data_IF_388989328649
#
_entry.id   IF_388989328649
#
_cell.length_a   1.000
_cell.length_b   1.000
_cell.length_c   1.000
_cell.angle_alpha   90.00
_cell.angle_beta   90.00
_cell.angle_gamma   90.00
#
_symmetry.space_group_name_H-M   'P 1'
#
loop_
_entity.id
_entity.type
_entity.pdbx_description
1 polymer ?
#
# COMPACT_ATOMS: atom_id res chain seq x y z
N UNK A 1 -31.43 -16.34 2.76
CA UNK A 1 -30.45 -16.30 2.84
C UNK A 1 -29.68 -15.40 2.88
N UNK A 2 -29.82 -15.11 3.45
CA UNK A 2 -29.24 -14.12 3.27
C UNK A 2 -28.28 -14.13 3.71
N UNK A 3 -27.46 -14.65 4.02
CA UNK A 3 -26.08 -14.09 3.97
C UNK A 3 -25.66 -13.60 2.88
N UNK A 4 -26.21 -13.48 1.75
CA UNK A 4 -26.17 -13.07 0.49
C UNK A 4 -25.59 -11.79 0.45
N UNK A 5 -25.44 -11.17 1.04
CA UNK A 5 -25.53 -9.46 1.51
C UNK A 5 -24.04 -9.60 1.60
N UNK A 6 -23.44 -10.19 1.53
CA UNK A 6 -21.85 -10.23 1.22
C UNK A 6 -21.29 -10.27 -0.14
N UNK A 7 -22.12 -10.97 -1.14
CA UNK A 7 -21.34 -11.63 -1.99
C UNK A 7 -20.62 -10.47 -2.73
N UNK A 8 -20.64 -9.18 -2.57
CA UNK A 8 -19.62 -8.68 -3.40
C UNK A 8 -18.24 -7.38 -2.57
N UNK A 9 -17.37 -8.51 -2.59
CA UNK A 9 -16.70 -7.61 -1.46
C UNK A 9 -16.25 -6.60 -1.19
N UNK A 10 -16.68 -5.13 -0.11
CA UNK A 10 -16.59 -3.99 -0.43
C UNK A 10 -14.68 -3.52 -1.56
N UNK A 11 -13.78 -4.33 -1.39
CA UNK A 11 -12.86 -3.78 -1.72
C UNK A 11 -12.25 -4.34 -3.00
N UNK A 12 -11.30 -3.78 -3.62
CA UNK A 12 -10.34 -4.92 -4.91
C UNK A 12 -9.26 -4.87 -4.24
N UNK A 13 -8.47 -5.06 -5.06
CA UNK A 13 -6.81 -5.75 -5.08
C UNK A 13 -6.35 -4.63 -3.59
N UNK A 14 -5.39 -5.68 -2.94
CA UNK A 14 -4.42 -4.48 -1.83
C UNK A 14 -3.01 -4.73 -2.65
N UNK A 15 -2.77 -3.88 -2.01
CA UNK A 15 -0.76 -4.21 -2.24
C UNK A 15 -0.21 -3.74 -1.05
N UNK A 16 0.53 -3.88 -0.61
CA UNK A 16 1.23 -3.68 0.74
C UNK A 16 2.70 -2.83 0.38
N UNK A 17 3.38 -1.95 0.97
CA UNK A 17 4.28 -1.31 0.79
C UNK A 17 5.22 -1.33 2.25
N UNK A 18 6.04 -1.21 2.15
CA UNK A 18 7.28 -1.19 3.25
C UNK A 18 8.45 -0.09 2.58
N UNK A 19 8.08 0.76 3.49
CA UNK A 19 8.76 2.24 3.38
C UNK A 19 9.74 2.52 4.37
N UNK A 20 11.07 2.14 3.85
CA UNK A 20 11.93 2.45 4.68
C UNK A 20 12.23 4.16 4.99
N UNK A 21 12.36 4.15 6.27
CA UNK A 21 12.50 5.69 7.04
C UNK A 21 14.06 6.21 7.54
N UNK A 22 14.49 7.31 7.03
CA UNK A 22 16.12 7.74 7.23
C UNK A 22 16.32 7.94 8.75
N UNK A 23 15.36 7.69 9.76
CA UNK A 23 15.45 7.54 11.38
C UNK A 23 14.40 6.92 12.03
N UNK A 24 14.15 6.69 13.55
CA UNK A 24 12.97 6.05 13.96
C UNK A 24 11.80 6.99 14.05
N UNK A 25 11.33 7.95 13.58
CA UNK A 25 10.05 8.71 13.60
C UNK A 25 10.17 9.11 12.18
N UNK A 26 8.74 8.98 11.63
CA UNK A 26 7.85 8.97 10.31
C UNK A 26 8.26 10.99 10.05
N UNK A 27 8.72 11.19 8.85
CA UNK A 27 8.94 12.76 8.33
C UNK A 27 7.54 12.54 8.22
N UNK A 28 6.87 14.22 8.87
CA UNK A 28 5.90 14.81 8.35
C UNK A 28 5.14 15.03 6.85
N UNK A 29 6.47 15.02 6.09
CA UNK A 29 6.39 15.00 4.82
C UNK A 29 5.73 13.61 3.97
N UNK A 30 6.40 12.63 4.47
CA UNK A 30 6.29 11.18 4.34
C UNK A 30 4.64 10.70 4.41
N UNK A 31 4.06 11.23 5.60
CA UNK A 31 2.96 11.25 6.19
C UNK A 31 1.69 11.85 5.59
N UNK A 32 2.20 13.28 5.20
CA UNK A 32 1.38 13.77 3.91
C UNK A 32 1.23 13.28 2.39
N UNK A 33 2.47 12.80 2.18
CA UNK A 33 2.37 12.15 0.91
C UNK A 33 1.26 11.17 1.06
N UNK A 34 1.18 10.57 2.00
CA UNK A 34 0.44 9.04 1.87
C UNK A 34 -0.97 10.00 1.99
N UNK A 35 -1.62 10.87 2.85
CA UNK A 35 -2.54 11.66 2.62
C UNK A 35 -2.90 11.71 1.53
N UNK A 36 -2.42 12.71 0.29
CA UNK A 36 -2.41 12.95 -0.73
C UNK A 36 -2.87 12.55 -1.65
N UNK A 37 -2.10 11.00 -1.77
CA UNK A 37 -1.97 10.02 -2.76
C UNK A 37 -3.56 9.22 -2.63
N UNK A 38 -3.75 9.28 -1.57
CA UNK A 38 -4.87 8.45 -0.70
C UNK A 38 -6.28 9.57 -0.68
N UNK A 39 -5.92 10.56 -0.81
CA UNK A 39 -7.31 11.53 -1.21
C UNK A 39 -8.02 11.87 -2.43
N UNK A 40 -6.93 11.14 -3.36
CA UNK A 40 -6.79 11.33 -4.63
C UNK A 40 -8.42 10.29 -5.35
N UNK A 41 -8.79 9.44 -4.74
CA UNK A 41 -10.16 8.87 -5.51
C UNK A 41 -9.95 7.44 -5.77
N UNK A 42 -8.38 7.42 -6.76
CA UNK A 42 -7.70 6.00 -7.24
C UNK A 42 -7.40 5.29 -6.04
N UNK A 43 -6.45 5.36 -5.16
CA UNK A 43 -6.47 4.48 -4.37
C UNK A 43 -6.87 4.66 -2.56
N UNK A 44 -7.60 3.78 -1.35
CA UNK A 44 -7.50 4.11 -0.61
C UNK A 44 -6.51 3.78 0.83
N UNK A 45 -6.56 4.22 1.66
CA UNK A 45 -5.37 3.92 2.81
C UNK A 45 -6.59 2.93 3.46
N UNK A 46 -6.12 1.51 3.40
CA UNK A 46 -6.84 0.60 4.64
C UNK A 46 -6.18 0.17 5.75
N UNK A 47 -4.70 -0.01 5.74
CA UNK A 47 -3.97 -0.35 7.39
C UNK A 47 -2.84 0.44 7.44
N UNK A 48 -1.93 0.73 7.93
CA UNK A 48 -0.90 1.36 8.74
C UNK A 48 -0.16 0.95 9.71
N UNK A 49 0.61 0.97 9.63
CA UNK A 49 1.67 0.31 11.22
C UNK A 49 3.40 0.99 10.75
N UNK A 50 3.43 1.47 11.75
CA UNK A 50 5.11 2.04 11.94
C UNK A 50 5.60 0.71 12.61
N UNK A 51 6.94 -0.09 12.16
CA UNK A 51 7.55 -0.79 12.42
C UNK A 51 9.08 -0.14 12.91
N UNK A 52 9.48 -0.21 14.21
CA UNK A 52 10.73 0.16 14.48
C UNK A 52 11.46 -0.76 14.49
N UNK A 53 13.09 -0.74 14.21
CA UNK A 53 13.99 -1.78 15.02
C UNK A 53 15.06 -1.18 15.52
N UNK A 54 15.51 -1.92 16.51
CA UNK A 54 16.00 -1.24 17.87
C UNK A 54 17.78 -1.66 16.99
N UNK A 55 18.67 -0.67 17.98
CA UNK A 55 20.03 -1.42 17.33
C UNK A 55 20.25 -2.54 17.28
N UNK A 56 19.85 -3.40 18.84
CA UNK A 56 20.01 -4.67 18.67
C UNK A 56 19.03 -5.11 17.89
N UNK A 57 18.47 -4.73 17.00
CA UNK A 57 17.33 -5.64 16.71
C UNK A 57 16.24 -6.17 16.26
N UNK A 58 15.90 -5.40 18.15
CA UNK A 58 14.20 -5.86 18.55
C UNK A 58 13.56 -4.91 17.93
N UNK A 59 11.86 -5.71 17.47
CA UNK A 59 11.17 -5.30 16.50
C UNK A 59 10.03 -4.53 17.82
N UNK A 60 9.64 -3.27 17.03
CA UNK A 60 8.21 -2.62 18.12
C UNK A 60 7.24 -2.07 16.76
N UNK A 61 6.05 -2.60 17.38
CA UNK A 61 5.03 -1.82 16.02
C UNK A 61 4.26 -0.60 17.02
N UNK A 62 3.85 0.34 16.25
CA UNK A 62 3.03 0.51 16.92
C UNK A 62 1.82 1.46 15.24
N UNK A 63 1.10 1.45 15.77
CA UNK A 63 -0.61 1.11 15.32
C UNK A 63 -0.86 3.13 14.40
N UNK A 64 -1.57 3.30 13.49
CA UNK A 64 -1.57 4.49 12.90
C UNK A 64 -2.07 5.27 14.09
N UNK A 65 -2.91 5.08 14.78
CA UNK A 65 -3.62 6.22 15.99
C UNK A 65 -2.92 6.14 17.27
N UNK A 66 -1.57 5.49 17.00
CA UNK A 66 -0.72 5.48 18.88
C UNK A 66 0.75 6.37 17.68
N UNK A 67 0.79 6.38 16.54
CA UNK A 67 2.28 7.20 15.91
C UNK A 67 2.06 8.77 16.28
N UNK A 68 3.32 8.36 16.92
CA UNK A 68 3.79 9.92 17.64
C UNK A 68 3.69 11.23 16.29
N UNK A 69 3.30 12.32 16.38
CA UNK A 69 3.31 13.91 15.51
C UNK A 69 2.28 13.61 14.73
N UNK A 70 1.41 13.23 15.08
CA UNK A 70 -0.23 13.50 14.12
C UNK A 70 -0.35 13.35 13.10
N UNK A 71 -0.59 11.80 12.74
CA UNK A 71 -1.06 11.35 11.70
C UNK A 71 -2.42 11.02 12.26
N UNK A 72 -3.23 11.93 11.60
CA UNK A 72 -4.61 13.02 12.10
C UNK A 72 -5.70 11.72 11.24
N UNK A 73 -4.63 10.89 10.30
CA UNK A 73 -6.11 9.52 10.24
C UNK A 73 -6.57 9.08 11.02
N UNK A 74 -6.07 8.60 11.72
CA UNK A 74 -6.68 7.69 13.21
C UNK A 74 -7.12 6.58 12.47
N UNK A 75 -7.83 5.64 13.75
CA UNK A 75 -8.11 4.13 12.91
C UNK A 75 -9.47 4.57 12.23
N UNK A 76 -9.90 5.72 12.45
CA UNK A 76 -11.47 6.02 11.52
C UNK A 76 -11.51 6.33 10.35
N UNK A 77 -9.90 6.83 10.22
CA UNK A 77 -9.68 7.36 8.87
C UNK A 77 -8.99 5.86 7.93
N UNK A 78 -9.07 4.87 8.49
CA UNK A 78 -8.74 3.78 7.97
C UNK A 78 -9.48 2.57 7.23
N UNK A 79 -9.63 2.25 5.77
CA UNK A 79 -10.76 1.37 5.41
C UNK A 79 -10.82 -0.30 6.34
N UNK A 80 -9.65 -0.30 6.78
CA UNK A 80 -9.77 -1.82 6.94
C UNK A 80 -8.37 -2.19 8.18
N UNK A 81 -8.59 -0.92 9.13
CA UNK A 81 -7.77 -1.13 10.18
C UNK A 81 -7.24 -2.71 10.82
N UNK A 82 -6.39 -3.24 10.92
CA UNK A 82 -6.03 -4.15 11.77
C UNK A 82 -5.89 -5.69 10.85
N UNK A 83 -5.88 -5.03 8.63
CA UNK A 83 -5.92 -5.82 7.71
C UNK A 83 -4.43 -6.35 7.95
N UNK A 84 -2.90 -6.17 8.24
CA UNK A 84 -1.97 -6.31 8.41
C UNK A 84 -1.95 -7.38 9.45
N UNK A 85 -1.69 -8.26 9.55
CA UNK A 85 -1.60 -9.55 10.29
C UNK A 85 0.02 -9.75 10.60
N UNK A 86 0.06 -10.12 11.93
CA UNK A 86 1.63 -10.52 12.50
C UNK A 86 2.35 -11.26 11.66
N UNK A 87 2.14 -12.22 11.19
CA UNK A 87 2.46 -12.89 9.78
C UNK A 87 3.41 -11.95 8.87
N UNK A 88 2.73 -10.96 8.60
CA UNK A 88 3.29 -9.94 7.57
C UNK A 88 4.13 -9.31 7.86
N UNK A 89 3.83 -8.93 9.40
CA UNK A 89 5.10 -7.92 10.01
C UNK A 89 6.63 -8.91 10.00
N UNK A 90 6.31 -9.71 10.76
CA UNK A 90 7.08 -10.99 10.96
C UNK A 90 8.34 -10.90 9.41
N UNK A 91 7.55 -11.26 8.49
CA UNK A 91 8.14 -11.32 7.18
C UNK A 91 9.06 -10.34 6.59
N UNK A 92 8.11 -9.01 6.98
CA UNK A 92 8.85 -8.00 6.14
C UNK A 92 9.99 -6.77 7.18
N UNK A 93 9.47 -7.10 8.88
CA UNK A 93 10.44 -6.67 9.69
C UNK A 93 11.92 -6.96 9.67
N UNK A 94 12.47 -7.71 8.94
CA UNK A 94 13.57 -8.24 8.73
C UNK A 94 14.35 -7.81 7.68
N UNK A 95 13.47 -6.96 6.80
CA UNK A 95 14.02 -6.17 5.60
C UNK A 95 14.54 -5.05 6.53
N UNK A 96 13.85 -4.24 7.52
CA UNK A 96 14.55 -2.87 8.15
C UNK A 96 15.79 -2.98 8.58
N UNK A 97 16.36 -2.22 8.63
CA UNK A 97 17.65 -2.09 8.81
C UNK A 97 17.48 -1.40 10.02
N UNK A 98 18.64 -2.32 11.06
CA UNK A 98 18.95 -1.60 12.66
C UNK A 98 19.09 -0.40 13.14
N UNK A 99 18.16 0.34 14.03
CA UNK A 99 17.93 1.24 14.11
C UNK A 99 17.61 2.20 13.27
N UNK A 100 16.50 1.63 12.39
CA UNK A 100 15.48 2.12 11.78
C UNK A 100 14.43 2.03 11.90
N UNK A 101 13.23 2.58 11.18
CA UNK A 101 11.95 2.10 11.00
C UNK A 101 11.46 2.43 9.82
N UNK A 102 10.27 1.76 9.38
CA UNK A 102 9.92 1.54 7.95
C UNK A 102 8.23 1.71 8.54
N UNK A 103 7.28 2.33 7.79
CA UNK A 103 6.12 2.42 7.57
C UNK A 103 5.03 1.22 6.72
N UNK A 104 4.36 0.22 7.06
CA UNK A 104 3.86 -0.65 6.91
C UNK A 104 2.50 -0.36 6.11
N UNK A 105 1.93 -0.14 4.70
CA UNK A 105 1.37 0.51 4.40
C UNK A 105 0.39 -0.75 3.47
N UNK A 106 -1.12 -0.42 3.77
CA UNK A 106 -2.03 -1.39 2.82
C UNK A 106 -2.90 -0.69 2.33
N UNK A 107 -2.43 -0.94 0.66
CA UNK A 107 -3.65 0.21 0.07
C UNK A 107 -4.43 -0.40 -0.75
N UNK A 108 -5.72 0.16 -1.11
CA UNK A 108 -6.85 -0.79 -2.16
C UNK A 108 -6.45 0.17 -3.22
N UNK A 109 -6.48 -0.78 -4.29
CA UNK A 109 -6.59 0.13 -5.69
C UNK A 109 -8.22 -0.03 -5.96
N UNK A 110 -8.26 1.35 -5.76
CA UNK A 110 -9.99 1.19 -6.41
C UNK A 110 -10.25 1.29 -7.57
N UNK A 111 -9.23 2.32 -8.17
CA UNK A 111 -9.46 2.12 -9.57
C UNK A 111 -9.39 0.62 -10.42
N UNK A 112 -8.51 0.13 -9.83
CA UNK A 112 -8.74 -1.83 -10.39
C UNK A 112 -10.32 -1.97 -10.12
N UNK A 113 -10.71 -1.23 -8.85
CA UNK A 113 -12.54 -1.98 -8.57
C UNK A 113 -13.76 -1.38 -9.07
N UNK A 114 -12.86 0.03 -9.63
CA UNK A 114 -14.07 0.64 -10.43
C UNK A 114 -13.94 -0.38 -12.29
N UNK A 115 -12.45 -0.26 -12.51
CA UNK A 115 -12.42 -0.74 -14.10
C UNK A 115 -13.25 -2.04 -13.99
N UNK A 116 -12.92 -3.02 -12.89
CA UNK A 116 -14.06 -4.19 -12.91
C UNK A 116 -15.09 -4.22 -13.08
N UNK A 117 -15.85 -2.95 -12.07
CA UNK A 117 -17.09 -3.14 -11.94
C UNK A 117 -17.79 -2.40 -13.41
N UNK A 118 -16.69 -1.10 -14.00
CA UNK A 118 -17.64 -0.61 -15.23
C UNK A 118 -17.52 -1.66 -16.20
N UNK A 119 -16.26 -2.45 -16.12
CA UNK A 119 -16.52 -3.30 -17.47
C UNK A 119 -18.03 -4.34 -17.20
N UNK A 120 -17.96 -4.70 -16.22
CA UNK A 120 -19.16 -6.09 -16.24
C UNK A 120 -19.81 -5.29 -16.27
N UNK A 121 -20.61 -3.76 -16.11
CA UNK A 121 -21.59 -3.14 -16.22
C UNK A 121 -22.16 -3.21 -17.49
N UNK A 122 -20.73 -3.25 -18.52
CA UNK A 122 -20.53 -3.20 -19.98
C UNK A 122 -21.47 -4.35 -20.95
N UNK A 123 -21.10 -5.74 -19.99
CA UNK A 123 -21.36 -6.78 -20.78
C UNK A 123 -19.38 -6.84 -21.29
N UNK A 124 -18.99 -6.71 -20.85
CA UNK A 124 -17.56 -7.28 -20.49
C UNK A 124 -17.05 -7.74 -19.93
N UNK A 125 -16.00 -8.71 -19.77
CA UNK A 125 -15.30 -9.73 -18.92
C UNK A 125 -14.21 -9.55 -18.50
N UNK A 126 -13.30 -8.95 -17.62
CA UNK A 126 -11.86 -8.99 -17.33
C UNK A 126 -11.58 -10.68 -17.41
N UNK A 127 -10.97 -10.84 -18.41
CA UNK A 127 -10.26 -11.88 -18.57
C UNK A 127 -8.80 -12.46 -17.97
N UNK A 128 -8.30 -11.61 -17.77
CA UNK A 128 -7.09 -11.26 -17.43
C UNK A 128 -6.13 -10.16 -16.90
N UNK A 129 -5.34 -10.27 -15.51
CA UNK A 129 -4.52 -8.97 -15.33
C UNK A 129 -2.75 -9.24 -15.18
N UNK A 130 -2.25 -8.54 -15.29
CA UNK A 130 -0.57 -8.76 -15.60
C UNK A 130 -0.41 -7.26 -15.14
N UNK A 131 0.86 -7.59 -14.00
CA UNK A 131 1.58 -6.75 -14.13
C UNK A 131 2.94 -6.26 -14.71
N UNK A 132 3.34 -5.53 -15.43
CA UNK A 132 4.86 -5.38 -16.04
C UNK A 132 5.71 -4.08 -15.11
N UNK A 133 6.54 -4.69 -14.01
CA UNK A 133 7.55 -4.24 -13.50
C UNK A 133 7.64 -2.51 -14.01
N UNK A 134 7.85 -1.30 -13.27
CA UNK A 134 8.10 -0.40 -14.27
C UNK A 134 9.74 -0.33 -14.24
N UNK A 135 10.92 -1.41 -13.96
CA UNK A 135 12.08 -0.75 -14.34
C UNK A 135 12.03 -1.91 -16.00
N UNK A 136 11.26 -2.71 -16.06
CA UNK A 136 10.84 -3.22 -17.49
C UNK A 136 10.42 -2.76 -18.30
N UNK A 137 9.24 -1.70 -17.86
CA UNK A 137 8.85 -0.84 -18.79
C UNK A 137 9.56 0.37 -19.53
N UNK A 138 10.69 0.39 -18.85
CA UNK A 138 11.72 1.56 -18.49
C UNK A 138 12.76 1.05 -19.58
N UNK A 139 13.20 0.10 -19.68
CA UNK A 139 14.25 -1.06 -20.35
C UNK A 139 13.75 -1.01 -21.29
N UNK A 140 12.32 -1.14 -22.11
CA UNK A 140 11.77 -1.36 -23.79
C UNK A 140 12.33 -0.39 -23.72
N UNK A 141 11.47 0.92 -23.15
CA UNK A 141 10.96 2.17 -23.78
C UNK A 141 12.44 2.85 -23.93
N UNK A 142 13.24 2.51 -23.12
CA UNK A 142 15.00 2.66 -23.32
C UNK A 142 15.38 2.27 -24.82
N UNK A 143 15.10 1.15 -24.98
CA UNK A 143 15.58 0.54 -26.45
C UNK A 143 14.56 0.96 -27.73
N UNK A 144 13.63 1.18 -27.38
CA UNK A 144 13.02 2.00 -28.65
C UNK A 144 14.06 3.30 -28.94
N UNK A 145 13.97 4.20 -27.80
CA UNK A 145 14.66 4.89 -27.54
C UNK A 145 15.84 4.95 -28.74
N UNK A 146 16.84 4.21 -28.55
CA UNK A 146 18.44 3.51 -29.27
C UNK A 146 17.98 3.10 -30.52
N UNK A 147 17.06 2.43 -31.07
CA UNK A 147 16.47 2.31 -32.35
C UNK A 147 15.74 3.16 -33.34
N UNK A 148 15.65 4.24 -32.52
CA UNK A 148 15.13 5.49 -33.30
C UNK A 148 16.12 6.31 -33.19
N UNK A 149 17.69 6.16 -32.52
CA UNK A 149 18.58 7.31 -33.02
C UNK A 149 19.69 6.05 -34.08
N UNK A 150 19.04 5.80 -34.35
CA UNK A 150 20.60 4.70 -35.06
C UNK A 150 19.34 4.58 -36.50
#
# INVERSE_FOLDING_TARGET
MTGSVIETPPFGPVDLYLLGLSGERPDPAALSALTELTGSGLLRLLDLLLISRSDAGETTIVEAAEIPGGFEIGAAGLGAAGLIGNEDVDGLAALIPDGTAALLVAVELVYQRNLAEKTAASGAELLAYERIPAPVVNALLDSFVAEMEN
#
